data_IF_857085392615
#
_entry.id   IF_857085392615
#
_cell.length_a   1.000
_cell.length_b   1.000
_cell.length_c   1.000
_cell.angle_alpha   90.00
_cell.angle_beta   90.00
_cell.angle_gamma   90.00
#
_symmetry.space_group_name_H-M   'P 1'
#
loop_
_entity.id
_entity.type
_entity.pdbx_description
1 polymer ?
#
# COMPACT_ATOMS: atom_id res chain seq x y z
N UNK A 1 -10.27 -12.87 16.24
CA UNK A 1 -11.22 -13.70 16.02
C UNK A 1 -10.38 -14.88 14.87
N UNK A 2 -9.93 -15.88 15.39
CA UNK A 2 -9.22 -16.81 14.66
C UNK A 2 -10.19 -17.36 12.91
N UNK A 3 -8.76 -17.97 12.52
CA UNK A 3 -8.98 -18.10 10.74
C UNK A 3 -9.85 -19.40 10.76
N UNK A 4 -10.21 -20.21 11.16
CA UNK A 4 -11.36 -21.39 11.88
C UNK A 4 -12.40 -20.94 11.28
N UNK A 5 -12.77 -19.75 12.96
CA UNK A 5 -13.86 -19.68 13.11
C UNK A 5 -14.65 -18.47 12.16
N UNK A 6 -13.67 -17.71 11.35
CA UNK A 6 -14.29 -16.90 10.71
C UNK A 6 -14.57 -17.47 8.96
N UNK A 7 -13.49 -18.57 8.67
CA UNK A 7 -14.02 -19.76 7.73
C UNK A 7 -15.50 -20.40 8.16
N UNK A 8 -15.79 -20.83 9.35
CA UNK A 8 -17.26 -21.41 9.64
C UNK A 8 -17.78 -19.91 9.59
N UNK A 9 -17.60 -19.00 10.01
CA UNK A 9 -19.16 -18.16 9.83
C UNK A 9 -19.19 -17.62 8.21
N UNK A 10 -17.91 -17.75 7.63
CA UNK A 10 -18.07 -17.36 5.98
C UNK A 10 -19.02 -18.56 5.22
N UNK A 11 -19.43 -19.75 5.85
CA UNK A 11 -19.75 -21.00 5.22
C UNK A 11 -19.15 -21.58 4.58
N UNK A 12 -17.34 -21.83 4.49
CA UNK A 12 -16.53 -22.07 3.80
C UNK A 12 -16.15 -23.32 4.43
N UNK A 13 -16.44 -23.63 5.65
CA UNK A 13 -16.05 -24.22 6.60
C UNK A 13 -17.32 -24.77 7.11
N UNK A 14 -17.24 -25.77 7.75
CA UNK A 14 -18.65 -26.17 8.96
C UNK A 14 -17.72 -26.82 10.05
N UNK A 15 -17.93 -26.68 11.52
CA UNK A 15 -17.93 -27.32 12.38
C UNK A 15 -17.35 -28.71 12.79
N UNK A 16 -16.58 -29.34 13.19
CA UNK A 16 -16.57 -30.60 12.55
C UNK A 16 -15.53 -31.07 10.95
N UNK A 17 -15.44 -29.80 10.64
CA UNK A 17 -15.03 -30.39 9.03
C UNK A 17 -13.18 -31.24 9.59
N UNK A 18 -13.26 -32.04 9.05
CA UNK A 18 -11.90 -33.09 9.07
C UNK A 18 -10.68 -32.13 8.02
N UNK A 19 -9.38 -32.29 8.76
CA UNK A 19 -8.39 -32.30 8.37
C UNK A 19 -7.33 -32.81 8.48
N UNK A 20 -6.42 -32.69 7.49
CA UNK A 20 -5.41 -33.75 8.35
C UNK A 20 -3.55 -32.73 7.87
N UNK A 21 -2.70 -33.28 8.28
CA UNK A 21 -1.25 -32.68 7.72
C UNK A 21 -0.52 -34.16 7.97
N UNK A 22 0.19 -33.69 6.92
CA UNK A 22 1.44 -34.65 6.26
C UNK A 22 2.84 -34.14 6.82
N UNK A 23 3.65 -35.24 7.78
CA UNK A 23 5.11 -34.15 7.98
C UNK A 23 5.83 -34.68 7.15
N UNK A 24 7.05 -34.24 7.42
CA UNK A 24 8.26 -34.43 6.38
C UNK A 24 8.63 -35.77 6.35
N UNK A 25 8.78 -36.71 7.64
CA UNK A 25 9.02 -38.17 7.46
C UNK A 25 7.41 -38.86 7.05
N UNK A 26 6.42 -38.68 5.87
CA UNK A 26 5.81 -39.07 5.33
C UNK A 26 4.43 -39.79 6.37
N UNK A 27 4.32 -39.13 7.66
CA UNK A 27 3.11 -39.56 8.58
C UNK A 27 2.02 -38.62 8.40
N UNK A 28 0.91 -39.08 8.88
CA UNK A 28 -0.26 -38.40 8.37
C UNK A 28 -0.43 -38.03 9.23
N UNK A 29 -1.12 -36.84 10.10
CA UNK A 29 -2.00 -36.89 11.50
C UNK A 29 -3.42 -35.88 11.14
N UNK A 30 -4.68 -36.43 11.19
CA UNK A 30 -6.02 -36.34 11.56
C UNK A 30 -6.61 -35.91 12.17
N UNK A 31 -7.34 -35.02 12.16
CA UNK A 31 -8.26 -34.59 13.02
C UNK A 31 -9.63 -33.36 12.22
N UNK A 32 -10.38 -33.14 13.65
CA UNK A 32 -11.48 -31.95 13.35
C UNK A 32 -11.74 -30.55 13.81
N UNK A 33 -12.11 -29.98 12.99
CA UNK A 33 -11.80 -28.37 12.86
C UNK A 33 -13.29 -28.04 14.32
N UNK A 34 -12.83 -27.31 15.41
CA UNK A 34 -13.52 -26.39 16.41
C UNK A 34 -13.24 -25.32 16.70
N UNK A 35 -14.30 -24.13 16.21
CA UNK A 35 -13.90 -22.80 16.79
C UNK A 35 -12.78 -22.20 15.98
N UNK A 36 -11.75 -22.36 16.44
CA UNK A 36 -10.14 -21.89 16.60
C UNK A 36 -8.99 -22.85 16.68
N UNK A 37 -9.74 -24.06 16.83
CA UNK A 37 -8.80 -25.23 17.30
C UNK A 37 -8.69 -26.99 16.49
N UNK A 38 -7.67 -27.91 16.39
CA UNK A 38 -8.48 -28.72 15.53
C UNK A 38 -8.32 -29.94 16.96
N UNK A 39 -8.91 -30.84 17.20
CA UNK A 39 -8.74 -32.03 18.22
C UNK A 39 -8.21 -33.17 16.82
N UNK A 40 -7.13 -33.69 17.51
CA UNK A 40 -6.25 -34.81 16.99
C UNK A 40 -6.98 -36.08 17.27
N UNK A 41 -7.03 -37.31 15.90
CA UNK A 41 -7.92 -38.08 16.26
C UNK A 41 -6.91 -39.35 16.83
N UNK A 42 -5.32 -38.82 16.45
CA UNK A 42 -4.18 -39.93 17.26
C UNK A 42 -4.42 -39.44 18.55
N UNK A 43 -4.69 -38.46 19.40
CA UNK A 43 -4.30 -38.66 20.85
C UNK A 43 -5.57 -37.99 21.47
N UNK A 44 -6.55 -37.25 21.00
CA UNK A 44 -7.92 -36.45 21.46
C UNK A 44 -7.32 -35.67 22.28
N UNK A 45 -6.17 -34.40 21.85
CA UNK A 45 -5.82 -33.59 21.86
C UNK A 45 -6.17 -32.36 21.20
N UNK A 46 -6.45 -31.46 21.78
CA UNK A 46 -6.92 -30.12 21.30
C UNK A 46 -5.55 -29.46 20.97
N UNK A 47 -5.42 -28.76 19.84
CA UNK A 47 -4.09 -27.90 19.29
C UNK A 47 -4.66 -26.82 18.65
N UNK A 48 -4.12 -26.05 18.65
CA UNK A 48 -4.00 -24.37 17.89
C UNK A 48 -3.54 -24.95 16.29
N UNK A 49 -3.92 -24.13 15.34
CA UNK A 49 -3.53 -24.84 14.08
C UNK A 49 -2.21 -25.34 14.28
N UNK A 50 -1.67 -24.01 14.80
CA UNK A 50 0.38 -24.06 13.79
C UNK A 50 0.83 -25.27 15.41
N UNK A 51 0.61 -25.72 16.54
CA UNK A 51 0.27 -26.57 17.26
C UNK A 51 -0.07 -28.11 16.56
N UNK A 52 -1.23 -28.43 15.81
CA UNK A 52 -1.33 -29.20 14.74
C UNK A 52 -0.53 -29.37 14.01
N UNK A 53 0.02 -28.62 12.99
CA UNK A 53 0.85 -28.71 12.54
C UNK A 53 2.66 -29.24 12.71
N UNK A 54 2.89 -28.94 13.67
CA UNK A 54 3.64 -29.36 14.47
C UNK A 54 3.73 -30.12 15.21
N UNK A 55 2.49 -30.83 15.79
CA UNK A 55 2.29 -32.57 16.26
C UNK A 55 2.20 -33.51 14.94
N UNK A 56 2.29 -33.48 13.59
CA UNK A 56 2.13 -33.97 12.87
C UNK A 56 3.15 -33.85 11.95
N UNK A 57 4.49 -33.31 12.77
CA UNK A 57 5.99 -33.19 12.40
C UNK A 57 6.44 -32.32 10.85
N UNK A 58 5.31 -31.44 10.74
CA UNK A 58 5.69 -30.55 9.71
C UNK A 58 6.13 -29.39 9.93
N UNK A 59 7.52 -29.15 9.48
CA UNK A 59 8.19 -28.22 9.64
C UNK A 59 8.22 -26.79 8.90
N UNK A 60 7.20 -27.21 7.87
CA UNK A 60 6.96 -25.71 7.14
C UNK A 60 6.90 -24.65 7.54
N UNK A 61 6.17 -24.43 8.68
CA UNK A 61 5.58 -23.63 9.48
C UNK A 61 4.74 -22.37 8.80
N UNK A 62 4.30 -23.20 7.76
CA UNK A 62 3.55 -22.50 6.80
C UNK A 62 1.64 -23.20 7.16
N UNK A 63 0.67 -23.15 8.79
CA UNK A 63 -0.71 -24.36 8.82
C UNK A 63 -1.53 -23.91 8.06
N UNK A 64 -2.29 -23.07 7.38
CA UNK A 64 -2.88 -22.53 6.29
C UNK A 64 -2.58 -23.68 4.95
N UNK A 65 -1.24 -23.83 4.60
CA UNK A 65 -0.91 -24.49 3.54
C UNK A 65 -0.40 -26.08 4.07
N UNK A 66 -0.55 -26.58 4.90
CA UNK A 66 0.34 -27.69 5.32
C UNK A 66 -0.94 -28.69 5.86
N UNK A 67 -2.37 -27.87 6.37
CA UNK A 67 -3.19 -28.62 6.73
C UNK A 67 -4.51 -28.48 5.84
N UNK A 68 -4.60 -29.94 5.17
CA UNK A 68 -5.93 -30.20 3.83
C UNK A 68 -6.74 -30.69 4.51
N UNK A 69 -8.17 -30.46 3.84
CA UNK A 69 -9.07 -31.01 3.77
C UNK A 69 -9.44 -32.51 3.17
N UNK A 70 -9.93 -33.50 3.25
CA UNK A 70 -10.30 -34.30 2.71
C UNK A 70 -10.69 -34.55 0.83
N UNK A 71 -11.08 -33.26 0.76
CA UNK A 71 -11.24 -32.86 -0.63
C UNK A 71 -10.19 -32.08 -1.63
N UNK A 72 -9.23 -32.30 -0.94
CA UNK A 72 -7.82 -31.69 -1.10
C UNK A 72 -7.79 -29.95 -1.10
N UNK A 73 -8.27 -29.86 -0.69
CA UNK A 73 -8.40 -27.99 -0.46
C UNK A 73 -7.75 -27.35 0.66
N UNK A 74 -6.59 -26.78 0.83
CA UNK A 74 -5.64 -26.26 1.96
C UNK A 74 -7.09 -24.79 2.91
N UNK A 75 -6.14 -25.20 4.11
CA UNK A 75 -6.93 -24.16 4.67
C UNK A 75 -6.45 -22.44 3.99
N UNK A 76 -5.55 -22.42 3.28
CA UNK A 76 -5.08 -21.38 2.69
C UNK A 76 -6.10 -21.17 1.39
N UNK A 77 -6.49 -22.39 0.80
CA UNK A 77 -7.37 -22.50 -0.39
C UNK A 77 -9.12 -21.91 0.23
N UNK A 78 -9.46 -22.43 1.28
CA UNK A 78 -10.53 -22.46 1.98
C UNK A 78 -11.14 -20.37 1.63
N UNK A 79 -9.43 -20.58 2.75
CA UNK A 79 -9.10 -18.69 2.57
C UNK A 79 -9.55 -18.10 1.55
N UNK A 80 -9.21 -18.13 0.44
CA UNK A 80 -9.21 -17.74 -0.85
C UNK A 80 -10.61 -17.38 -1.25
N UNK A 81 -11.06 -19.13 -0.86
CA UNK A 81 -12.68 -18.67 -1.14
C UNK A 81 -13.47 -17.99 -0.65
N UNK A 82 -12.96 -18.18 0.64
CA UNK A 82 -14.42 -16.82 1.95
C UNK A 82 -13.71 -15.67 1.22
N UNK A 83 -12.92 -15.27 0.28
CA UNK A 83 -12.48 -13.80 0.10
C UNK A 83 -13.13 -13.68 -1.13
N UNK A 84 -13.18 -15.07 -2.18
CA UNK A 84 -13.56 -14.71 -3.51
C UNK A 84 -15.64 -14.68 -3.53
N UNK A 85 -15.49 -15.49 -2.16
CA UNK A 85 -17.10 -15.69 -2.38
C UNK A 85 -18.09 -14.27 -1.46
N UNK A 86 -17.22 -12.87 -1.15
CA UNK A 86 -17.94 -12.33 -0.91
C UNK A 86 -18.45 -11.36 -1.60
N UNK A 87 -17.67 -11.58 -3.31
CA UNK A 87 -17.66 -10.82 -4.71
C UNK A 87 -19.69 -11.46 -5.09
N UNK A 88 -20.20 -12.69 -5.27
CA UNK A 88 -20.90 -12.90 -5.60
C UNK A 88 -22.76 -12.84 -5.00
N UNK A 89 -23.09 -12.16 -3.70
CA UNK A 89 -24.32 -11.80 -2.88
C UNK A 89 -25.00 -10.73 -3.61
N UNK A 90 -25.26 -10.71 -4.93
CA UNK A 90 -25.76 -9.82 -5.60
C UNK A 90 -26.20 -9.79 -7.41
N UNK A 91 -26.92 -11.16 -7.56
CA UNK A 91 -27.57 -11.48 -8.39
C UNK A 91 -28.08 -12.85 -9.04
N UNK A 92 -29.02 -13.42 -8.52
CA UNK A 92 -29.64 -14.52 -9.44
C UNK A 92 -29.99 -14.13 -11.04
N UNK A 93 -29.47 -15.12 -11.52
CA UNK A 93 -30.59 -15.70 -12.45
C UNK A 93 -29.64 -16.25 -13.88
N UNK A 94 -29.98 -17.54 -14.19
CA UNK A 94 -29.68 -18.10 -15.16
C UNK A 94 -28.43 -19.04 -15.68
N UNK A 95 -28.35 -20.21 -15.56
CA UNK A 95 -27.64 -20.95 -16.62
C UNK A 95 -27.06 -20.77 -17.66
N UNK A 96 -25.63 -21.56 -18.32
CA UNK A 96 -25.45 -22.09 -19.18
C UNK A 96 -24.07 -22.88 -18.70
N UNK A 97 -24.36 -23.82 -19.03
CA UNK A 97 -23.22 -25.00 -18.63
C UNK A 97 -22.78 -25.19 -20.70
N UNK A 98 -21.48 -24.73 -20.38
CA UNK A 98 -20.10 -25.76 -21.46
C UNK A 98 -19.13 -24.67 -21.83
N UNK A 99 -17.93 -25.29 -20.76
CA UNK A 99 -16.88 -26.06 -21.37
C UNK A 99 -15.67 -26.15 -20.56
N UNK A 100 -15.58 -27.35 -19.83
CA UNK A 100 -14.45 -27.81 -19.34
C UNK A 100 -13.86 -27.96 -20.39
N UNK A 101 -12.48 -27.56 -20.27
CA UNK A 101 -11.02 -28.53 -20.69
C UNK A 101 -10.08 -28.14 -20.96
N UNK A 102 -8.62 -27.48 -20.35
CA UNK A 102 -7.74 -27.96 -20.54
C UNK A 102 -6.70 -27.20 -19.81
N UNK A 103 -6.79 -27.91 -18.44
CA UNK A 103 -5.47 -27.59 -17.09
C UNK A 103 -3.96 -28.30 -18.24
N UNK A 104 -3.36 -28.22 -18.75
CA UNK A 104 -1.87 -28.31 -18.61
C UNK A 104 -0.58 -27.72 -18.23
N UNK A 105 -0.24 -27.91 -16.63
CA UNK A 105 1.09 -28.17 -16.79
C UNK A 105 2.08 -26.83 -16.84
N UNK A 106 2.24 -26.06 -16.03
CA UNK A 106 3.01 -25.03 -15.73
C UNK A 106 4.67 -25.09 -15.70
N UNK A 107 5.26 -25.01 -16.29
CA UNK A 107 6.78 -24.79 -16.26
C UNK A 107 7.26 -23.15 -16.13
N UNK A 108 7.75 -22.92 -15.10
CA UNK A 108 8.05 -22.01 -14.52
C UNK A 108 9.58 -21.47 -15.53
N UNK A 109 9.24 -19.95 -15.63
CA UNK A 109 10.58 -19.06 -16.01
C UNK A 109 9.93 -17.69 -15.39
N UNK A 110 10.82 -17.68 -13.81
CA UNK A 110 11.19 -16.64 -12.75
C UNK A 110 12.02 -15.27 -13.73
N UNK A 111 11.85 -14.88 -14.67
CA UNK A 111 12.97 -13.76 -14.67
C UNK A 111 12.44 -12.22 -15.50
N UNK A 112 12.08 -11.19 -14.36
CA UNK A 112 12.48 -9.83 -15.43
C UNK A 112 11.05 -8.93 -13.90
N UNK A 113 11.81 -8.00 -13.42
CA UNK A 113 11.74 -6.91 -13.22
C UNK A 113 11.79 -5.78 -14.28
N UNK A 114 10.65 -5.51 -15.04
CA UNK A 114 10.42 -5.07 -16.13
C UNK A 114 8.83 -4.84 -16.34
N UNK A 115 8.94 -3.17 -15.74
CA UNK A 115 7.67 -2.63 -16.18
C UNK A 115 6.96 -2.61 -17.40
N UNK A 116 6.27 -3.58 -17.84
CA UNK A 116 5.72 -4.32 -18.97
C UNK A 116 4.47 -2.60 -19.28
N UNK A 117 4.52 -2.12 -19.57
CA UNK A 117 3.36 -1.27 -19.93
C UNK A 117 2.74 -1.98 -20.61
N UNK A 118 1.55 -2.39 -20.12
CA UNK A 118 0.54 -3.49 -21.26
C UNK A 118 0.00 -2.29 -21.95
N UNK A 119 -0.31 -2.27 -23.28
CA UNK A 119 -1.86 -1.95 -24.32
C UNK A 119 -3.18 -2.14 -23.97
N UNK A 120 -3.54 -1.19 -23.54
CA UNK A 120 -5.41 -1.27 -23.50
C UNK A 120 -5.66 -2.12 -23.64
N UNK A 121 -6.73 -3.51 -22.98
CA UNK A 121 -8.10 -3.77 -23.37
C UNK A 121 -8.55 -2.27 -22.71
N UNK A 122 -10.02 -1.85 -23.79
CA UNK A 122 -10.74 -0.86 -23.46
C UNK A 122 -11.33 -0.24 -21.73
N UNK A 123 -10.74 -1.64 -21.03
CA UNK A 123 -11.61 -1.50 -19.92
C UNK A 123 -11.03 -0.99 -18.68
N UNK A 124 -12.06 0.21 -18.45
CA UNK A 124 -11.85 0.78 -16.65
C UNK A 124 -10.63 1.89 -16.32
N UNK A 125 -11.50 2.91 -17.28
CA UNK A 125 -11.27 4.32 -16.78
C UNK A 125 -11.51 4.66 -15.50
N UNK A 126 -11.45 5.17 -14.42
CA UNK A 126 -11.58 5.84 -13.79
C UNK A 126 -12.94 6.67 -13.58
N UNK A 127 -13.98 6.43 -12.79
CA UNK A 127 -15.29 7.08 -12.85
C UNK A 127 -15.42 8.30 -12.11
N UNK A 128 -14.05 8.54 -11.29
CA UNK A 128 -13.77 10.06 -9.92
C UNK A 128 -12.84 10.81 -10.60
N UNK A 129 -12.61 11.94 -10.66
CA UNK A 129 -11.39 12.68 -10.84
C UNK A 129 -10.17 12.73 -9.75
N UNK A 130 -8.98 12.56 -10.13
CA UNK A 130 -7.92 12.18 -9.36
C UNK A 130 -7.47 12.96 -8.48
N UNK A 131 -7.75 14.62 -8.51
CA UNK A 131 -7.45 15.30 -7.80
C UNK A 131 -8.55 15.86 -6.64
N UNK A 132 -10.26 15.52 -6.88
CA UNK A 132 -11.18 16.08 -5.42
C UNK A 132 -11.99 15.03 -5.81
N UNK A 133 -11.90 14.05 -5.86
CA UNK A 133 -12.15 12.52 -5.70
C UNK A 133 -14.14 12.57 -6.05
N UNK A 134 -14.78 13.41 -6.66
CA UNK A 134 -15.82 13.60 -7.36
C UNK A 134 -15.75 13.33 -8.93
N UNK A 135 -17.24 12.94 -8.91
CA UNK A 135 -17.18 11.99 -10.37
C UNK A 135 -17.95 13.26 -11.57
N UNK A 136 -18.65 13.41 -12.43
CA UNK A 136 -19.00 14.35 -13.35
C UNK A 136 -18.39 14.08 -14.51
N UNK A 137 -18.19 15.15 -15.40
CA UNK A 137 -17.48 15.82 -16.12
C UNK A 137 -15.89 15.07 -16.32
N UNK A 138 -15.69 14.67 -16.65
CA UNK A 138 -14.02 14.29 -16.37
C UNK A 138 -13.69 13.89 -17.72
N UNK A 139 -12.37 14.48 -18.18
CA UNK A 139 -11.30 13.58 -19.11
C UNK A 139 -10.54 13.22 -18.63
N UNK A 140 -10.03 11.88 -19.81
CA UNK A 140 -9.39 10.66 -19.45
C UNK A 140 -8.32 11.03 -20.05
N UNK A 141 -7.40 10.14 -19.03
CA UNK A 141 -5.85 9.90 -19.96
C UNK A 141 -5.87 8.72 -20.77
N UNK A 142 -5.26 9.28 -21.75
CA UNK A 142 -4.77 8.00 -23.10
C UNK A 142 -4.01 7.30 -22.70
N UNK A 143 -3.23 7.29 -21.85
CA UNK A 143 -2.27 6.26 -20.57
C UNK A 143 -2.33 5.65 -20.20
N UNK A 144 -2.94 5.79 -19.02
CA UNK A 144 -3.66 5.23 -17.75
C UNK A 144 -5.23 5.77 -17.36
N UNK A 145 -5.53 4.76 -16.31
CA UNK A 145 -6.76 4.82 -15.86
C UNK A 145 -7.58 6.43 -15.46
N UNK A 146 -6.28 7.15 -15.25
CA UNK A 146 -7.03 8.44 -13.83
C UNK A 146 -7.60 8.96 -15.40
N UNK A 147 -8.58 9.70 -14.49
CA UNK A 147 -9.64 11.11 -15.09
C UNK A 147 -10.02 11.99 -13.97
N UNK A 148 -9.86 13.35 -14.58
CA UNK A 148 -9.95 14.54 -14.07
C UNK A 148 -11.14 15.91 -14.24
N UNK A 149 -11.65 16.65 -13.63
CA UNK A 149 -11.89 17.46 -14.17
C UNK A 149 -11.04 18.41 -14.55
N UNK A 150 -11.67 19.51 -15.50
CA UNK A 150 -10.87 20.24 -16.29
C UNK A 150 -10.41 21.32 -15.66
N UNK A 151 -11.30 21.75 -14.64
CA UNK A 151 -11.08 22.68 -13.51
C UNK A 151 -10.36 22.66 -12.70
N UNK A 152 -10.05 21.34 -11.93
CA UNK A 152 -9.24 20.48 -11.20
C UNK A 152 -7.59 20.81 -11.97
N UNK A 153 -8.06 20.13 -13.47
CA UNK A 153 -6.68 20.40 -13.80
C UNK A 153 -5.80 22.21 -14.47
N UNK A 154 -6.81 23.51 -13.57
CA UNK A 154 -6.82 24.47 -14.71
C UNK A 154 -6.72 24.67 -16.02
N UNK A 155 -7.39 23.53 -16.60
CA UNK A 155 -7.63 23.27 -18.02
C UNK A 155 -8.97 24.41 -18.46
N UNK A 156 -9.05 25.43 -19.85
CA UNK A 156 -10.41 25.88 -19.84
C UNK A 156 -11.37 25.24 -21.02
N UNK A 157 -10.85 24.45 -21.76
CA UNK A 157 -11.30 23.45 -22.79
C UNK A 157 -10.42 21.98 -22.93
N UNK A 158 -11.45 21.50 -23.27
CA UNK A 158 -11.42 19.91 -23.55
C UNK A 158 -10.26 20.16 -24.59
N UNK A 159 -9.03 18.75 -24.27
CA UNK A 159 -7.88 18.96 -25.29
C UNK A 159 -8.54 18.11 -26.57
N UNK A 160 -7.69 19.51 -27.66
CA UNK A 160 -8.12 18.35 -28.97
C UNK A 160 -6.71 16.95 -29.41
N UNK A 161 -7.30 16.08 -29.73
CA UNK A 161 -6.35 14.60 -29.62
C UNK A 161 -6.03 14.12 -28.54
N UNK A 162 -5.09 13.41 -28.69
CA UNK A 162 -4.33 12.83 -27.19
C UNK A 162 -4.04 13.67 -26.65
N UNK A 163 -4.38 12.97 -24.83
CA UNK A 163 -4.08 13.94 -24.11
C UNK A 163 -3.56 13.27 -22.63
N UNK A 164 -2.81 13.12 -22.28
CA UNK A 164 -1.74 12.21 -21.04
C UNK A 164 -1.49 13.37 -19.97
N UNK A 165 -2.29 12.73 -18.84
CA UNK A 165 -2.24 13.38 -17.10
C UNK A 165 -0.52 14.03 -17.33
N UNK A 166 -0.61 15.04 -16.07
CA UNK A 166 0.60 15.18 -15.05
C UNK A 166 1.64 13.91 -14.79
N UNK A 167 1.32 13.04 -14.48
CA UNK A 167 2.00 11.70 -13.82
C UNK A 167 2.23 11.07 -14.83
N UNK A 168 1.71 10.99 -16.05
CA UNK A 168 2.20 10.27 -17.38
C UNK A 168 3.43 10.92 -18.14
N UNK A 169 3.52 12.19 -18.59
CA UNK A 169 4.24 13.34 -18.73
C UNK A 169 5.61 13.28 -17.87
N UNK A 170 7.02 13.47 -18.76
CA UNK A 170 7.98 13.67 -18.69
C UNK A 170 8.41 14.83 -17.68
N UNK A 171 8.83 14.63 -16.34
CA UNK A 171 9.10 15.80 -15.31
C UNK A 171 10.40 16.92 -16.22
N UNK A 172 11.04 16.61 -17.38
CA UNK A 172 12.08 17.53 -18.10
C UNK A 172 11.01 18.13 -18.98
N UNK A 173 10.61 17.62 -20.18
CA UNK A 173 10.14 18.33 -21.64
C UNK A 173 8.90 18.38 -21.13
N UNK A 174 7.86 17.83 -20.09
CA UNK A 174 6.50 18.04 -19.40
C UNK A 174 5.65 17.48 -20.62
N UNK A 175 6.08 16.44 -21.79
CA UNK A 175 5.54 15.91 -22.82
C UNK A 175 5.56 14.12 -22.55
N UNK A 176 4.40 13.35 -23.15
CA UNK A 176 4.16 12.07 -22.70
C UNK A 176 5.12 10.79 -23.76
N UNK A 177 5.49 11.84 -25.03
CA UNK A 177 6.54 11.16 -25.94
C UNK A 177 7.86 12.25 -25.99
N UNK A 178 8.64 11.12 -26.32
CA UNK A 178 10.24 12.61 -26.26
C UNK A 178 10.27 13.14 -27.33
N UNK A 179 11.04 13.76 -27.77
CA UNK A 179 11.26 15.11 -29.00
C UNK A 179 12.29 14.44 -29.68
N UNK A 180 13.35 14.25 -29.15
CA UNK A 180 14.60 13.88 -29.83
C UNK A 180 14.82 12.11 -30.02
N UNK A 181 14.92 11.84 -30.84
CA UNK A 181 15.24 11.19 -31.64
C UNK A 181 15.88 9.74 -31.39
N UNK A 182 15.14 8.91 -30.07
CA UNK A 182 15.31 8.25 -29.88
C UNK A 182 15.15 7.09 -31.03
N UNK A 183 16.09 6.82 -31.69
CA UNK A 183 16.10 5.93 -33.01
C UNK A 183 15.29 4.21 -33.19
N UNK A 184 15.28 4.24 -31.38
CA UNK A 184 14.56 3.08 -31.20
C UNK A 184 13.15 3.61 -30.90
N UNK A 185 12.37 3.20 -31.61
CA UNK A 185 10.45 3.59 -31.25
C UNK A 185 9.77 2.74 -30.20
N UNK A 186 11.17 2.17 -29.46
CA UNK A 186 10.36 1.30 -28.47
C UNK A 186 9.39 1.62 -27.36
N UNK A 187 8.36 1.56 -26.40
CA UNK A 187 7.78 2.19 -25.53
C UNK A 187 8.98 2.03 -23.98
N UNK A 188 10.07 1.48 -24.63
CA UNK A 188 10.63 1.19 -23.18
C UNK A 188 12.30 2.41 -22.56
N UNK A 189 11.58 3.69 -23.35
CA UNK A 189 12.55 4.75 -23.03
C UNK A 189 11.82 5.41 -21.72
N UNK A 190 11.08 5.09 -20.87
CA UNK A 190 10.82 5.19 -19.94
C UNK A 190 11.51 4.88 -18.64
N UNK A 191 11.73 6.59 -17.47
CA UNK A 191 12.89 6.09 -16.64
C UNK A 191 11.61 6.46 -15.17
N UNK A 192 11.58 5.00 -14.39
CA UNK A 192 10.93 5.97 -12.72
C UNK A 192 12.16 5.99 -11.93
N UNK A 193 11.71 7.37 -11.24
CA UNK A 193 12.34 7.26 -10.08
C UNK A 193 11.95 6.16 -9.38
N UNK A 194 12.80 5.99 -8.43
CA UNK A 194 12.36 5.10 -7.14
C UNK A 194 12.11 5.61 -6.21
N UNK A 195 12.04 6.47 -5.56
CA UNK A 195 12.05 7.26 -4.73
C UNK A 195 10.50 8.44 -5.17
N UNK A 196 10.55 9.13 -5.86
CA UNK A 196 9.55 9.93 -5.73
C UNK A 196 8.26 9.63 -6.96
N UNK A 197 8.26 8.69 -7.16
CA UNK A 197 7.81 7.70 -8.54
C UNK A 197 7.29 8.67 -10.05
N UNK A 198 7.99 9.74 -10.07
CA UNK A 198 8.23 10.32 -11.33
C UNK A 198 8.84 9.55 -12.76
N UNK A 199 7.77 10.27 -13.79
CA UNK A 199 8.67 9.72 -15.32
C UNK A 199 9.56 10.32 -15.90
N UNK A 200 10.27 9.99 -16.45
CA UNK A 200 11.37 10.47 -17.37
C UNK A 200 11.90 10.01 -18.29
N UNK A 201 11.87 10.75 -19.61
CA UNK A 201 12.50 10.27 -21.30
C UNK A 201 13.98 9.53 -20.96
N UNK A 202 14.52 8.53 -21.08
CA UNK A 202 15.98 8.18 -21.07
C UNK A 202 16.47 9.55 -21.85
N UNK A 203 16.10 9.72 -22.91
CA UNK A 203 16.75 10.51 -23.97
C UNK A 203 16.54 11.98 -23.05
N UNK A 204 15.72 12.32 -22.33
CA UNK A 204 15.70 13.65 -21.22
C UNK A 204 16.67 13.99 -20.59
N UNK A 205 16.77 12.50 -19.68
CA UNK A 205 17.49 12.64 -19.02
C UNK A 205 19.23 12.58 -19.46
N UNK A 206 19.39 11.94 -20.23
CA UNK A 206 21.08 12.13 -20.80
C UNK A 206 21.19 13.58 -21.26
N UNK A 207 20.28 14.17 -21.97
CA UNK A 207 20.22 15.74 -22.75
C UNK A 207 20.41 16.43 -21.48
N UNK A 208 20.39 16.28 -20.35
CA UNK A 208 20.23 17.37 -19.19
C UNK A 208 21.87 16.92 -18.32
N UNK A 209 22.44 15.85 -18.85
CA UNK A 209 23.54 15.40 -18.63
C UNK A 209 23.58 14.80 -17.05
N UNK A 210 22.37 14.24 -16.33
CA UNK A 210 22.32 13.45 -15.28
C UNK A 210 22.91 11.61 -15.65
N UNK A 211 23.97 11.81 -14.95
CA UNK A 211 24.79 10.60 -15.22
C UNK A 211 23.61 9.16 -14.76
N UNK A 212 24.11 8.22 -15.47
CA UNK A 212 23.32 7.01 -15.42
C UNK A 212 24.70 6.25 -14.68
N UNK A 213 24.20 5.33 -13.31
CA UNK A 213 24.64 4.76 -12.94
C UNK A 213 24.11 2.98 -13.43
N UNK A 214 24.31 1.59 -13.42
CA UNK A 214 23.76 0.88 -14.19
C UNK A 214 23.22 -0.12 -12.92
N UNK A 215 23.11 0.95 -11.76
CA UNK A 215 22.61 0.17 -10.35
C UNK A 215 21.30 -0.61 -10.83
N UNK A 216 20.94 -1.20 -10.33
CA UNK A 216 19.10 -1.83 -10.06
C UNK A 216 18.28 -0.56 -10.10
N UNK A 217 18.51 0.41 -9.50
CA UNK A 217 17.52 1.79 -9.19
C UNK A 217 18.31 2.57 -9.46
N UNK A 218 17.22 3.45 -10.27
CA UNK A 218 17.17 4.83 -11.31
C UNK A 218 16.52 6.20 -9.64
N UNK A 219 17.56 6.66 -9.74
CA UNK A 219 16.89 8.15 -9.26
C UNK A 219 17.27 9.41 -9.93
N UNK A 220 15.97 10.28 -10.29
CA UNK A 220 16.16 11.91 -10.75
C UNK A 220 17.13 12.77 -10.15
N UNK A 221 17.74 12.15 -9.01
CA UNK A 221 18.33 13.49 -8.46
C UNK A 221 19.27 12.76 -7.22
N UNK A 222 20.73 13.46 -6.61
CA UNK A 222 21.21 13.10 -5.84
C UNK A 222 20.76 13.28 -4.76
N UNK A 223 19.65 14.23 -4.23
CA UNK A 223 19.21 13.91 -3.41
C UNK A 223 18.17 12.89 -3.21
N UNK A 224 17.25 12.72 -4.19
CA UNK A 224 16.42 11.10 -4.05
C UNK A 224 17.07 10.26 -4.22
N UNK A 225 18.12 9.90 -4.52
CA UNK A 225 19.23 8.67 -4.34
C UNK A 225 19.31 8.89 -2.70
N UNK A 226 19.86 10.05 -1.96
CA UNK A 226 20.25 9.95 -0.77
C UNK A 226 19.25 10.12 0.22
N UNK A 227 17.58 10.72 -0.24
CA UNK A 227 16.22 10.10 0.68
C UNK A 227 16.35 9.26 1.16
N UNK A 228 16.30 8.00 -0.57
CA UNK A 228 15.94 6.62 -0.60
C UNK A 228 17.08 6.16 0.57
N UNK A 229 18.48 6.17 0.56
CA UNK A 229 19.66 5.12 1.38
C UNK A 229 19.24 6.00 2.79
N UNK A 230 18.77 6.80 2.72
CA UNK A 230 18.53 7.35 4.73
C UNK A 230 16.96 6.93 4.72
N UNK A 231 15.85 6.97 4.06
CA UNK A 231 14.73 6.12 4.31
C UNK A 231 14.93 4.26 4.38
N UNK A 232 16.02 3.46 4.03
CA UNK A 232 16.36 2.39 3.96
C UNK A 232 17.47 1.94 5.43
N UNK A 233 18.25 3.13 5.61
CA UNK A 233 18.62 3.30 6.63
C UNK A 233 17.67 3.34 8.11
N UNK A 234 16.89 3.83 8.28
CA UNK A 234 15.77 4.42 8.99
C UNK A 234 14.75 3.28 9.43
N UNK A 235 14.34 2.17 8.37
CA UNK A 235 13.04 1.38 8.55
C UNK A 235 14.08 0.47 9.81
N UNK A 236 12.74 -0.10 10.53
CA UNK A 236 12.56 -0.91 11.48
C UNK A 236 13.90 -0.90 12.49
N UNK A 237 13.89 0.64 12.78
CA UNK A 237 15.15 0.88 14.09
C UNK A 237 14.28 2.19 14.68
N UNK A 238 14.11 1.09 16.00
CA UNK A 238 13.80 2.31 17.16
C UNK A 238 14.38 3.51 17.35
N UNK A 239 13.98 4.90 17.36
CA UNK A 239 14.34 5.54 17.77
C UNK A 239 13.48 6.17 19.24
N UNK A 240 14.45 6.35 20.26
CA UNK A 240 13.46 7.18 21.41
C UNK A 240 13.60 8.19 21.49
N UNK A 241 12.32 8.13 21.79
CA UNK A 241 10.92 10.19 21.77
C UNK A 241 11.09 10.81 22.80
N UNK A 242 10.64 9.71 24.06
CA UNK A 242 10.45 10.19 25.56
C UNK A 242 11.13 8.91 26.22
N UNK A 243 10.42 8.97 27.54
CA UNK A 243 11.14 7.46 28.38
C UNK A 243 9.85 6.76 28.06
N UNK A 244 10.30 5.43 28.42
CA UNK A 244 10.14 4.00 27.44
C UNK A 244 8.41 4.53 26.38
N UNK A 245 9.19 5.58 25.80
CA UNK A 245 8.91 5.69 24.47
C UNK A 245 9.66 5.07 22.69
N UNK A 246 9.39 4.58 21.98
CA UNK A 246 10.04 4.15 20.99
C UNK A 246 9.05 4.34 19.78
N UNK A 247 10.09 5.44 18.84
CA UNK A 247 9.11 5.53 17.28
C UNK A 247 10.05 4.69 16.39
N UNK A 248 9.14 3.47 15.30
CA UNK A 248 10.01 3.32 14.39
C UNK A 248 9.27 3.27 13.03
N UNK A 249 9.68 3.21 11.80
CA UNK A 249 9.52 3.25 10.36
C UNK A 249 9.47 1.96 9.94
N UNK A 250 8.46 1.36 9.66
CA UNK A 250 7.72 -0.24 9.22
C UNK A 250 7.14 0.13 7.49
N UNK A 251 7.62 -0.33 6.51
CA UNK A 251 7.14 -0.61 5.85
C UNK A 251 7.15 -2.09 5.02
N UNK A 252 5.66 -2.47 4.30
CA UNK A 252 5.96 -3.87 3.60
C UNK A 252 7.11 -4.23 2.75
N UNK A 253 7.80 -4.63 2.62
CA UNK A 253 8.72 -5.15 1.84
C UNK A 253 8.90 -6.52 1.84
N UNK A 254 8.83 -7.18 0.55
CA UNK A 254 8.90 -8.45 0.63
C UNK A 254 10.44 -9.32 1.03
N UNK A 255 10.92 -9.29 2.29
CA UNK A 255 12.30 -9.60 2.54
C UNK A 255 12.57 -11.02 2.28
N UNK A 256 13.69 -11.29 2.30
CA UNK A 256 13.94 -12.58 1.71
C UNK A 256 14.29 -13.75 3.07
N UNK A 257 14.26 -12.97 4.07
CA UNK A 257 14.46 -13.40 5.64
C UNK A 257 13.08 -13.85 5.87
N UNK A 258 12.86 -15.01 6.32
CA UNK A 258 11.77 -15.24 7.25
C UNK A 258 11.66 -14.68 8.48
N UNK A 259 12.58 -14.34 9.31
CA UNK A 259 12.26 -14.35 10.95
C UNK A 259 12.14 -12.52 10.85
N UNK A 260 12.93 -12.13 10.01
CA UNK A 260 12.15 -10.35 9.49
C UNK A 260 11.05 -10.20 8.95
N UNK A 261 11.03 -11.02 8.33
CA UNK A 261 9.49 -11.03 7.50
C UNK A 261 8.43 -10.98 8.45
N UNK A 262 8.45 -11.86 9.28
CA UNK A 262 7.16 -12.38 10.43
C UNK A 262 6.94 -11.38 11.62
N UNK A 263 7.95 -10.56 11.77
CA UNK A 263 8.49 -9.78 12.50
C UNK A 263 7.76 -8.23 12.25
N UNK A 264 8.13 -7.89 10.64
CA UNK A 264 7.54 -7.03 10.22
C UNK A 264 5.84 -6.73 9.79
N UNK A 265 5.69 -8.51 9.88
CA UNK A 265 4.54 -8.70 9.22
C UNK A 265 3.05 -8.14 10.90
N UNK A 266 3.86 -8.86 11.70
CA UNK A 266 3.19 -8.77 12.89
C UNK A 266 3.35 -7.42 13.38
N UNK A 267 3.85 -6.69 13.43
CA UNK A 267 4.10 -4.99 13.51
C UNK A 267 3.38 -4.13 12.94
N UNK A 268 3.19 -4.48 11.19
CA UNK A 268 1.93 -3.99 10.68
C UNK A 268 0.79 -4.01 10.65
N UNK A 269 0.82 -5.61 11.24
CA UNK A 269 -1.08 -6.30 12.05
C UNK A 269 -1.52 -5.43 12.96
N UNK A 270 -0.29 -5.71 14.47
CA UNK A 270 -0.73 -4.58 15.17
C UNK A 270 -0.80 -2.92 14.92
N UNK A 271 -0.40 -2.51 13.40
CA UNK A 271 -0.64 -0.79 13.67
C UNK A 271 -2.13 -0.85 12.67
N UNK A 272 -2.39 -2.26 12.09
CA UNK A 272 -3.95 -1.49 11.56
C UNK A 272 -4.45 -1.60 12.57
N UNK A 273 -4.47 -2.62 13.61
CA UNK A 273 -5.37 -2.71 15.29
C UNK A 273 -5.66 -1.42 15.29
N UNK A 274 -4.81 -0.71 15.79
CA UNK A 274 -4.58 0.81 16.09
C UNK A 274 -5.11 1.47 15.44
N UNK A 275 -5.18 1.68 13.69
CA UNK A 275 -6.01 2.20 12.86
C UNK A 275 -7.34 1.85 13.34
N UNK A 276 -7.97 0.51 13.13
CA UNK A 276 -9.38 0.24 13.30
C UNK A 276 -10.11 0.69 14.25
N UNK A 277 -9.43 1.06 15.64
CA UNK A 277 -9.76 1.41 17.12
C UNK A 277 -10.10 3.33 16.60
N UNK A 278 -9.19 3.48 15.76
CA UNK A 278 -9.54 5.13 15.77
C UNK A 278 -10.43 5.26 14.42
N UNK A 279 -10.51 4.46 12.83
CA UNK A 279 -11.27 4.68 11.69
C UNK A 279 -12.06 3.56 11.63
N UNK A 280 -13.57 3.68 10.93
CA UNK A 280 -14.29 2.64 10.20
C UNK A 280 -13.17 1.94 9.35
N UNK A 281 -13.29 0.77 8.88
CA UNK A 281 -12.69 0.25 7.55
C UNK A 281 -13.25 1.16 6.40
N UNK A 282 -12.55 1.32 5.27
CA UNK A 282 -12.83 2.59 4.56
C UNK A 282 -12.45 1.12 3.03
N UNK A 283 -14.02 0.88 2.32
CA UNK A 283 -13.60 0.67 0.92
C UNK A 283 -13.58 1.42 -0.04
N UNK A 284 -13.58 1.31 -0.95
CA UNK A 284 -13.10 1.49 -2.65
C UNK A 284 -14.61 1.19 -3.01
N UNK A 285 -15.51 2.17 -3.36
CA UNK A 285 -16.75 1.72 -3.84
C UNK A 285 -17.02 1.17 -5.08
N UNK A 286 -15.38 1.29 -5.91
CA UNK A 286 -15.54 0.51 -7.16
C UNK A 286 -15.07 -0.80 -7.21
N UNK A 287 -13.61 -1.15 -6.76
CA UNK A 287 -12.72 -2.15 -6.71
C UNK A 287 -12.96 -3.35 -5.37
N UNK A 288 -13.80 -2.52 -4.43
CA UNK A 288 -14.23 -3.41 -2.96
C UNK A 288 -12.63 -3.28 -2.31
N UNK A 289 -11.61 -2.88 -3.01
CA UNK A 289 -10.97 -2.83 -1.99
C UNK A 289 -10.70 -1.85 -0.53
N UNK A 290 -10.12 -2.49 0.38
CA UNK A 290 -10.11 -1.99 1.86
C UNK A 290 -8.83 -1.15 1.97
N UNK A 291 -9.12 0.22 2.16
CA UNK A 291 -8.15 0.90 1.74
C UNK A 291 -7.12 1.40 2.78
N UNK A 292 -7.25 1.39 4.32
CA UNK A 292 -6.73 1.48 5.16
C UNK A 292 -5.64 -0.08 5.18
N UNK A 293 -6.39 -0.96 4.85
CA UNK A 293 -5.38 -2.29 4.98
C UNK A 293 -4.00 -2.16 3.44
N UNK A 294 -4.67 -1.62 2.24
CA UNK A 294 -4.48 -1.36 1.50
C UNK A 294 -3.17 -0.86 1.58
N UNK A 295 -3.27 0.87 2.25
CA UNK A 295 -1.99 1.56 2.80
C UNK A 295 -1.32 1.01 3.54
N UNK A 296 -1.50 0.56 4.83
CA UNK A 296 -1.11 -0.31 6.00
C UNK A 296 0.45 -1.46 5.27
N UNK A 297 -0.28 -2.25 3.82
CA UNK A 297 0.58 -3.11 3.05
C UNK A 297 0.90 -3.13 2.44
N UNK A 298 0.90 -1.61 1.74
CA UNK A 298 1.21 -0.68 0.49
C UNK A 298 0.96 -1.88 -0.89
N UNK A 299 -0.30 -2.22 -0.76
CA UNK A 299 -0.40 -2.92 -1.79
C UNK A 299 -0.61 -2.10 -3.47
N UNK A 300 -0.42 -2.85 -4.22
CA UNK A 300 0.35 -2.25 -5.62
C UNK A 300 -1.17 -1.91 -6.73
N UNK A 301 -1.83 -0.97 -7.38
CA UNK A 301 -2.28 -1.29 -8.43
C UNK A 301 -2.32 -0.82 -9.15
N UNK A 302 -2.79 -0.70 -10.86
CA UNK A 302 -3.08 -0.38 -12.15
C UNK A 302 -3.58 0.87 -12.21
N UNK A 303 -4.66 1.06 -11.31
CA UNK A 303 -5.33 2.18 -11.12
C UNK A 303 -4.19 3.29 -10.33
N UNK A 304 -3.56 4.20 -10.67
CA UNK A 304 -3.10 5.49 -9.71
C UNK A 304 -3.59 5.15 -8.35
N UNK A 305 -4.45 5.81 -8.19
CA UNK A 305 -5.22 6.46 -7.02
C UNK A 305 -5.42 5.12 -6.06
N UNK A 306 -5.66 3.75 -6.02
CA UNK A 306 -5.59 2.76 -6.37
C UNK A 306 -3.97 2.28 -5.38
N UNK A 307 -2.78 2.86 -6.21
CA UNK A 307 -1.57 2.29 -5.81
C UNK A 307 -1.23 2.82 -4.79
N UNK A 308 -1.02 2.17 -3.58
CA UNK A 308 -0.13 1.77 -2.53
C UNK A 308 0.98 1.63 -2.31
N UNK A 309 1.77 1.38 -3.30
CA UNK A 309 2.93 1.64 -3.05
C UNK A 309 3.97 2.66 -2.53
N UNK A 310 5.18 2.74 -1.88
CA UNK A 310 5.57 4.08 -1.77
C UNK A 310 4.76 4.24 0.02
N UNK A 311 4.31 3.71 0.50
CA UNK A 311 3.46 4.03 2.12
C UNK A 311 4.20 3.24 2.85
N UNK A 312 4.86 4.10 4.28
CA UNK A 312 5.46 4.20 5.10
C UNK A 312 4.50 3.63 6.53
N UNK A 313 4.95 3.22 7.35
CA UNK A 313 4.03 3.44 8.70
C UNK A 313 5.16 3.23 9.90
N UNK A 314 4.56 4.97 10.15
CA UNK A 314 5.04 5.11 11.56
C UNK A 314 3.99 4.79 13.06
N UNK A 315 5.38 3.82 13.92
CA UNK A 315 4.40 3.63 14.79
C UNK A 315 5.27 3.77 16.00
N UNK A 316 4.54 4.61 16.96
CA UNK A 316 4.98 4.79 18.46
C UNK A 316 4.39 3.69 19.43
N UNK A 317 5.58 2.96 20.03
CA UNK A 317 5.45 2.24 21.54
C UNK A 317 5.55 2.79 22.66
N UNK A 318 5.20 1.94 23.63
CA UNK A 318 5.37 2.18 24.85
C UNK A 318 5.83 0.97 25.62
N UNK A 319 6.74 1.10 26.35
CA UNK A 319 7.16 -0.44 26.76
C UNK A 319 7.00 -1.52 25.63
N UNK A 320 7.01 -1.76 24.61
CA UNK A 320 6.80 -2.92 23.49
C UNK A 320 5.58 -2.73 23.40
N UNK A 321 4.40 -2.03 23.79
CA UNK A 321 3.15 -1.88 23.06
C UNK A 321 3.02 -1.15 22.12
N UNK A 322 2.31 -1.11 20.89
CA UNK A 322 2.12 -0.21 19.64
C UNK A 322 0.70 0.79 20.16
N UNK A 323 1.15 1.41 19.97
CA UNK A 323 0.00 3.01 20.98
C UNK A 323 -0.48 3.81 20.28
N UNK A 324 0.12 4.25 18.99
CA UNK A 324 -0.16 5.40 17.91
C UNK A 324 0.30 4.86 16.83
N UNK A 325 -0.08 5.47 15.97
CA UNK A 325 0.36 4.60 14.52
C UNK A 325 0.50 6.48 13.48
N UNK A 326 0.92 6.24 12.05
CA UNK A 326 0.78 7.03 11.07
C UNK A 326 1.17 6.52 9.96
N UNK A 327 0.48 6.35 8.83
CA UNK A 327 0.79 6.29 7.53
C UNK A 327 1.31 7.17 6.72
N UNK A 328 2.55 7.65 6.20
CA UNK A 328 3.38 8.39 5.14
C UNK A 328 4.00 8.23 4.46
N UNK A 329 3.65 8.91 3.02
CA UNK A 329 4.18 8.74 1.30
C UNK A 329 4.86 9.87 1.30
N UNK A 330 6.15 9.63 0.66
CA UNK A 330 7.31 10.83 0.52
C UNK A 330 7.59 10.85 -1.21
N UNK A 331 6.90 11.55 -1.51
CA UNK A 331 7.19 12.63 -3.33
C UNK A 331 8.63 13.30 -3.31
N UNK A 332 9.51 12.74 -2.84
CA UNK A 332 10.74 13.80 -2.87
C UNK A 332 10.92 14.93 -1.77
N UNK A 333 11.37 15.56 -2.33
CA UNK A 333 11.51 16.97 -1.35
C UNK A 333 10.28 17.85 -1.32
N UNK A 334 9.81 17.60 -2.51
CA UNK A 334 8.64 18.79 -2.45
C UNK A 334 7.39 18.63 -1.60
N UNK A 335 7.30 17.40 -1.24
CA UNK A 335 6.00 16.92 -0.52
C UNK A 335 5.84 15.52 0.24
N UNK A 336 5.46 15.39 1.35
CA UNK A 336 4.96 14.19 2.00
C UNK A 336 3.73 14.18 2.29
N UNK A 337 2.89 13.03 2.25
CA UNK A 337 1.42 12.78 2.59
C UNK A 337 1.46 11.89 4.05
N UNK A 338 0.55 12.50 5.26
CA UNK A 338 0.07 11.34 5.89
C UNK A 338 -1.28 11.15 6.05
N UNK A 339 -1.67 10.34 5.78
CA UNK A 339 -3.24 9.86 5.84
C UNK A 339 -4.08 9.48 6.88
N UNK A 340 -3.32 8.21 7.60
CA UNK A 340 -3.94 8.27 8.89
C UNK A 340 -2.96 8.75 10.01
N UNK A 341 -3.90 8.85 10.70
CA UNK A 341 -2.93 8.87 12.12
C UNK A 341 -3.74 8.95 12.94
N UNK A 342 -3.58 7.63 14.07
CA UNK A 342 -4.25 7.28 15.01
C UNK A 342 -3.59 6.99 16.25
N UNK A 343 -4.06 6.83 17.90
CA UNK A 343 -3.77 6.54 19.18
C UNK A 343 -5.03 5.65 19.56
N UNK A 344 -4.44 4.79 20.56
CA UNK A 344 -5.34 3.88 21.19
C UNK A 344 -6.10 4.90 22.28
N UNK A 345 -7.35 4.40 22.62
CA UNK A 345 -8.12 4.97 23.05
C UNK A 345 -7.78 5.40 24.64
N UNK A 346 -6.83 4.43 25.23
CA UNK A 346 -6.51 4.60 26.46
C UNK A 346 -5.28 5.50 26.29
N UNK A 347 -4.10 5.97 25.40
CA UNK A 347 -3.41 7.35 25.37
C UNK A 347 -3.81 7.93 24.79
N UNK A 348 -5.28 7.96 24.50
CA UNK A 348 -5.92 9.61 24.06
C UNK A 348 -5.45 10.74 24.57
N UNK A 349 -5.15 12.12 24.51
CA UNK A 349 -4.92 13.10 25.09
C UNK A 349 -4.38 13.19 26.36
N UNK A 350 -2.87 12.24 26.09
CA UNK A 350 -1.70 12.30 27.09
C UNK A 350 -0.58 12.56 25.93
N UNK A 351 -0.98 13.90 24.93
CA UNK A 351 0.46 13.91 24.00
C UNK A 351 0.79 12.77 23.08
N UNK A 352 0.39 11.77 22.79
CA UNK A 352 0.89 10.64 21.66
C UNK A 352 1.06 11.19 20.44
N UNK A 353 -0.32 11.68 20.01
CA UNK A 353 -0.29 12.10 18.63
C UNK A 353 0.71 13.34 18.51
N UNK A 354 0.84 14.05 19.37
CA UNK A 354 1.88 14.96 19.17
C UNK A 354 3.29 14.65 19.41
N UNK A 355 3.84 13.31 19.86
CA UNK A 355 4.93 13.17 19.88
C UNK A 355 5.32 12.15 18.68
N UNK A 356 4.15 11.50 18.04
CA UNK A 356 4.33 10.95 16.93
C UNK A 356 4.80 11.84 15.54
N UNK A 357 3.68 12.90 15.91
CA UNK A 357 3.70 13.91 14.64
C UNK A 357 5.10 14.31 14.66
N UNK A 358 5.04 15.63 16.04
CA UNK A 358 7.16 16.22 16.39
C UNK A 358 7.81 15.31 15.67
N UNK A 359 8.26 14.22 15.63
CA UNK A 359 9.29 13.49 15.47
C UNK A 359 8.90 12.82 13.98
N UNK A 360 7.91 12.59 13.39
CA UNK A 360 7.67 12.57 11.37
C UNK A 360 8.41 13.51 11.16
N UNK A 361 7.88 15.15 11.70
CA UNK A 361 8.20 16.51 10.48
C UNK A 361 9.86 16.88 11.35
N UNK A 362 10.67 15.93 12.40
CA UNK A 362 11.70 16.22 12.25
C UNK A 362 12.59 15.05 11.43
N UNK A 363 11.80 14.58 11.25
CA UNK A 363 12.61 13.89 10.34
C UNK A 363 12.57 13.71 8.96
N UNK A 364 11.25 14.03 8.70
CA UNK A 364 10.80 14.57 7.25
C UNK A 364 11.96 16.05 7.07
N UNK A 365 11.65 17.10 7.93
CA UNK A 365 12.69 18.29 7.75
C UNK A 365 14.28 17.74 7.48
N UNK A 366 14.86 16.57 8.67
CA UNK A 366 15.77 15.98 8.00
C UNK A 366 16.18 15.25 6.41
N UNK A 367 15.33 14.79 5.71
CA UNK A 367 14.86 14.21 4.52
C UNK A 367 14.97 15.48 4.11
N UNK A 368 14.99 16.45 4.00
CA UNK A 368 14.57 17.90 2.53
C UNK A 368 13.16 17.71 2.62
N UNK A 369 12.32 17.39 2.99
CA UNK A 369 11.02 17.59 2.63
C UNK A 369 10.82 18.93 3.13
N UNK A 370 10.00 19.65 2.03
CA UNK A 370 9.72 21.23 2.11
C UNK A 370 8.37 21.53 2.95
N UNK A 371 7.27 20.11 2.65
CA UNK A 371 5.23 20.38 2.68
C UNK A 371 5.15 19.01 2.97
N UNK A 372 4.16 18.77 4.28
CA UNK A 372 3.60 18.04 4.57
C UNK A 372 1.74 18.42 4.18
N UNK A 373 1.22 17.11 3.76
CA UNK A 373 -0.33 17.57 3.34
C UNK A 373 -0.74 16.07 4.25
N UNK A 374 -2.18 16.67 4.59
CA UNK A 374 -2.74 15.60 5.01
C UNK A 374 -4.51 16.45 4.28
N UNK A 375 -5.08 14.84 4.74
CA UNK A 375 -7.01 15.25 4.60
C UNK A 375 -7.57 14.84 5.98
N UNK A 376 -8.22 16.30 6.19
CA UNK A 376 -9.15 16.18 7.36
C UNK A 376 -10.42 16.01 7.35
N UNK A 377 -11.52 15.75 8.44
CA UNK A 377 -12.56 15.61 8.50
C UNK A 377 -12.63 16.97 9.29
N UNK A 378 -13.89 17.51 9.23
CA UNK A 378 -14.59 18.86 9.76
C UNK A 378 -14.20 18.27 11.07
N UNK A 379 -14.12 17.93 11.61
CA UNK A 379 -14.38 17.41 13.29
C UNK A 379 -12.90 17.68 13.89
N UNK A 380 -11.79 17.15 12.59
CA UNK A 380 -10.01 17.02 13.28
C UNK A 380 -9.43 18.47 12.66
N UNK A 381 -10.53 19.49 12.00
CA UNK A 381 -9.86 20.58 11.33
C UNK A 381 -9.29 21.83 12.29
N UNK A 382 -9.68 21.61 13.16
CA UNK A 382 -9.12 22.73 14.73
C UNK A 382 -7.99 22.19 14.74
N UNK A 383 -7.69 20.76 15.88
CA UNK A 383 -6.54 19.99 16.09
C UNK A 383 -5.68 20.23 15.21
N UNK A 384 -5.92 19.93 13.33
CA UNK A 384 -4.53 20.08 12.55
C UNK A 384 -3.86 21.98 12.16
N UNK A 385 -5.16 22.35 12.55
CA UNK A 385 -4.52 23.69 12.26
C UNK A 385 -4.01 24.80 13.71
N UNK A 386 -4.94 24.66 14.72
CA UNK A 386 -4.65 24.92 15.70
C UNK A 386 -2.99 24.71 16.81
N UNK A 387 -3.29 22.77 16.33
CA UNK A 387 -2.19 22.49 17.48
C UNK A 387 -1.23 21.97 16.74
N UNK A 388 -1.40 21.94 15.25
CA UNK A 388 -0.07 21.11 14.45
C UNK A 388 0.28 22.41 13.49
N UNK A 389 -0.59 23.88 12.87
CA UNK A 389 -0.21 24.67 12.31
C UNK A 389 -0.18 24.20 10.83
N UNK A 390 -1.19 23.52 10.64
CA UNK A 390 -1.70 23.49 8.98
C UNK A 390 -2.57 24.55 8.38
N UNK A 391 -2.65 24.50 7.75
CA UNK A 391 -4.02 25.43 6.94
C UNK A 391 -4.75 25.17 5.93
N UNK A 392 -5.77 25.21 5.86
CA UNK A 392 -6.57 24.78 4.66
C UNK A 392 -5.95 25.30 2.93
N UNK A 393 -6.11 24.28 2.31
CA UNK A 393 -5.16 24.48 1.30
C UNK A 393 -6.34 25.11 0.38
N UNK A 394 -6.44 26.01 -0.73
CA UNK A 394 -7.45 26.73 -1.37
C UNK A 394 -7.33 25.23 -3.12
N UNK A 395 -8.65 25.51 -3.34
CA UNK A 395 -8.55 24.92 -4.64
C UNK A 395 -7.15 25.06 -5.97
N UNK A 396 -7.03 26.56 -5.99
CA UNK A 396 -5.55 27.16 -6.82
C UNK A 396 -4.29 26.92 -6.31
N UNK A 397 -4.25 26.03 -5.21
CA UNK A 397 -2.86 25.60 -5.00
C UNK A 397 -2.96 24.01 -5.09
N UNK A 398 -3.87 23.33 -4.90
CA UNK A 398 -4.36 22.30 -5.50
C UNK A 398 -3.72 21.45 -6.36
N UNK A 399 -3.47 22.65 -7.44
CA UNK A 399 -2.97 22.50 -8.90
C UNK A 399 -1.25 22.05 -9.13
N UNK A 400 -0.29 23.22 -7.68
CA UNK A 400 1.00 22.61 -7.11
C UNK A 400 1.24 21.07 -7.31
N UNK A 401 0.30 20.28 -7.14
CA UNK A 401 0.95 18.89 -7.11
C UNK A 401 0.07 18.16 -7.92
N UNK A 402 -0.12 19.06 -9.23
CA UNK A 402 -1.25 17.51 -10.10
C UNK A 402 0.25 16.67 -10.69
N UNK A 403 0.88 16.79 -10.55
CA UNK A 403 1.99 15.81 -10.67
C UNK A 403 2.38 14.79 -9.42
N UNK A 404 1.40 14.50 -8.42
CA UNK A 404 1.56 13.55 -7.52
C UNK A 404 -0.12 13.02 -7.05
N UNK A 405 -0.55 12.02 -7.22
CA UNK A 405 -1.39 11.33 -6.53
C UNK A 405 -1.58 10.75 -5.12
N UNK A 406 -2.41 11.75 -4.05
CA UNK A 406 -2.98 11.91 -3.08
C UNK A 406 -3.93 11.11 -2.87
N UNK A 407 -4.03 10.27 -1.42
CA UNK A 407 -5.30 9.47 -1.48
C UNK A 407 -6.13 10.80 -0.73
N UNK A 408 -7.13 10.46 -1.44
CA UNK A 408 -8.44 11.47 -1.36
C UNK A 408 -9.51 10.62 -0.31
N UNK A 409 -10.11 11.47 0.52
CA UNK A 409 -11.46 10.65 0.98
C UNK A 409 -12.82 11.49 1.00
N UNK A 410 -13.66 11.55 0.85
CA UNK A 410 -15.19 12.10 0.33
C UNK A 410 -15.13 12.96 1.61
N UNK A 411 -15.90 14.06 1.55
CA UNK A 411 -15.87 15.09 2.71
C UNK A 411 -14.81 15.50 3.52
N UNK A 412 -13.51 15.33 2.92
CA UNK A 412 -12.38 15.97 3.57
C UNK A 412 -12.08 17.17 3.13
N UNK A 413 -10.97 17.68 4.05
CA UNK A 413 -10.48 19.06 3.68
C UNK A 413 -8.65 18.86 3.48
N UNK A 414 -8.22 18.79 2.27
CA UNK A 414 -6.89 19.13 1.75
C UNK A 414 -6.32 20.23 3.24
N UNK A 415 -5.08 19.82 3.92
CA UNK A 415 -4.80 20.88 4.88
C UNK A 415 -3.02 20.73 4.32
N UNK A 416 -2.30 22.01 4.44
CA UNK A 416 -0.54 21.90 3.78
C UNK A 416 -0.26 22.33 5.22
N UNK A 417 0.96 21.94 5.35
CA UNK A 417 1.75 22.72 6.32
C UNK A 417 3.52 22.60 5.73
N UNK A 418 4.00 24.31 6.10
CA UNK A 418 5.00 24.50 5.12
C UNK A 418 6.18 23.76 6.73
N UNK A 419 7.31 22.52 5.94
CA UNK A 419 8.14 22.05 7.00
C UNK A 419 9.42 23.54 6.95
N UNK A 420 10.04 23.19 8.24
CA UNK A 420 11.43 24.21 8.56
C UNK A 420 12.53 23.61 6.97
N UNK A 421 13.07 24.80 6.26
CA UNK A 421 13.86 24.43 5.16
C UNK A 421 15.20 23.84 6.41
N UNK A 422 15.71 22.25 6.30
CA UNK A 422 17.15 22.35 6.99
C UNK A 422 17.73 22.97 6.51
N UNK A 423 19.01 23.32 7.32
CA UNK A 423 19.89 24.22 7.43
C UNK A 423 21.04 22.95 7.15
N UNK A 424 21.39 22.94 5.63
CA UNK A 424 22.62 21.58 5.45
C UNK A 424 23.81 22.81 5.27
N UNK A 425 24.24 22.49 6.49
CA UNK A 425 26.07 23.54 5.85
C UNK A 425 25.90 23.45 4.43
N UNK A 426 26.12 24.06 3.48
CA UNK A 426 26.60 24.02 2.33
C UNK A 426 27.82 23.28 1.98
N UNK A 427 27.55 21.91 1.79
CA UNK A 427 28.59 21.55 1.31
C UNK A 427 29.31 22.15 0.02
N UNK A 428 30.33 22.91 -0.32
CA UNK A 428 31.21 23.61 -0.98
C UNK A 428 31.88 22.52 -2.16
#
# INVERSE_FOLDING_TARGET
MGIVSWLIKNQVLVSGTNVFCQGSNKVVKRGSLFSDAIVCDCCHVTFTITGFESHAGCTRHRPSTSILLEDGRSLLDCQREALSSSDHKGNHSVVNENQKKNHSIVKENRKKNHCVVKEKSEANNDNVCSICGFGGDLALCDRCPSAFHLGCLGLNRVPIGEWFCPTCCCKICYRPKCKQECKDHKDNNILVCVQCEQKYHFGCVKAVGIEFNHMENWFCSVVCGNMFLCLKKLLGKPIKVADNLTWTLVKNVSSVDDKEFNQKESKLNMALGVLYEGFNPTFDALSGRELIKDVVFSRESEHNRLNFCGFYNVILEKMGEVISVATVRIYGQKVAEVVFVATKEQYRRQGMCHLLMDEIEKQLTRLGVEKLLLHSSEDAMNTWTRSFGFARMASKDKCQFIDHTFLEFQNSTMCLKALKTPKWPCIA
#
